data_IF_381586921406
#
_entry.id   IF_381586921406
#
_cell.length_a   1.000
_cell.length_b   1.000
_cell.length_c   1.000
_cell.angle_alpha   90.00
_cell.angle_beta   90.00
_cell.angle_gamma   90.00
#
_symmetry.space_group_name_H-M   'P 1'
#
loop_
_entity.id
_entity.type
_entity.pdbx_description
1 polymer ?
#
# COMPACT_ATOMS: atom_id res chain seq x y z
N UNK A 1 10.81 7.80 3.78
CA UNK A 1 8.71 7.73 4.07
C UNK A 1 8.94 7.19 2.20
N UNK A 2 7.26 6.22 2.11
CA UNK A 2 7.11 5.92 1.41
C UNK A 2 5.58 6.82 1.10
N UNK A 3 5.22 7.03 -0.62
CA UNK A 3 3.51 7.64 -0.50
C UNK A 3 3.04 6.25 -1.55
N UNK A 4 1.99 5.76 -0.99
CA UNK A 4 1.79 4.66 -1.91
C UNK A 4 0.38 5.59 -2.47
N UNK A 5 0.33 5.39 -3.62
CA UNK A 5 -0.28 6.32 -4.75
C UNK A 5 -1.39 5.18 -4.98
N UNK A 6 -1.75 3.74 -4.71
CA UNK A 6 -2.27 3.00 -5.37
C UNK A 6 -2.42 1.43 -4.53
N UNK A 7 -3.21 0.89 -4.26
CA UNK A 7 -2.97 -0.61 -3.24
C UNK A 7 -4.43 -1.34 -3.93
N UNK A 8 -3.44 -2.68 -4.46
CA UNK A 8 -4.47 -3.18 -5.16
C UNK A 8 -4.40 -4.58 -4.62
N UNK A 9 -5.72 -5.00 -3.93
CA UNK A 9 -5.71 -6.06 -3.50
C UNK A 9 -6.46 -7.17 -4.50
N UNK A 10 -5.77 -8.48 -4.57
CA UNK A 10 -5.68 -9.60 -5.21
C UNK A 10 -6.39 -10.74 -4.31
N UNK A 11 -7.30 -11.72 -4.72
CA UNK A 11 -8.22 -12.17 -3.58
C UNK A 11 -8.18 -12.95 -5.19
N UNK A 12 -8.29 -14.60 -5.06
CA UNK A 12 -8.50 -15.69 -5.81
C UNK A 12 -8.03 -14.77 -7.00
N UNK A 13 -9.28 -14.60 -8.11
CA UNK A 13 -9.45 -14.12 -9.52
C UNK A 13 -9.93 -12.68 -9.65
N UNK A 14 -10.13 -12.35 -8.66
CA UNK A 14 -10.51 -10.90 -8.53
C UNK A 14 -9.32 -9.74 -7.96
N UNK A 15 -9.23 -8.95 -8.76
CA UNK A 15 -8.39 -7.30 -8.55
C UNK A 15 -9.18 -6.39 -8.33
N UNK A 16 -8.71 -5.76 -6.95
CA UNK A 16 -9.39 -4.72 -6.59
C UNK A 16 -8.38 -4.03 -6.49
N UNK A 17 -8.13 -2.34 -7.03
CA UNK A 17 -7.37 -1.73 -7.14
C UNK A 17 -8.29 -0.29 -6.62
N UNK A 18 -7.41 0.32 -5.70
CA UNK A 18 -7.85 1.99 -5.44
C UNK A 18 -6.46 2.66 -4.87
N UNK A 19 -6.85 3.79 -5.59
CA UNK A 19 -6.26 5.03 -5.48
C UNK A 19 -5.96 5.64 -4.58
N UNK A 20 -5.09 6.07 -3.10
CA UNK A 20 -5.30 6.74 -2.33
C UNK A 20 -3.55 7.49 -2.00
N UNK A 21 -3.63 8.01 -1.20
CA UNK A 21 -2.48 8.96 -0.67
C UNK A 21 -2.15 8.68 0.35
N UNK A 22 -1.05 7.50 0.62
CA UNK A 22 -1.04 6.88 2.10
C UNK A 22 0.69 7.42 2.07
N UNK A 23 1.02 7.95 3.62
CA UNK A 23 2.03 8.49 3.67
C UNK A 23 2.54 7.03 4.63
N UNK A 24 3.32 6.53 4.77
CA UNK A 24 4.00 5.06 5.65
C UNK A 24 5.75 5.41 5.58
N UNK A 25 6.62 4.93 6.71
CA UNK A 25 7.80 4.89 6.93
C UNK A 25 7.61 2.84 7.08
N UNK A 26 6.91 2.66 7.21
CA UNK A 26 7.17 1.19 7.17
C UNK A 26 5.95 0.26 6.21
N UNK A 27 6.19 -0.14 4.62
CA UNK A 27 5.88 -0.62 3.99
C UNK A 27 5.29 -2.16 4.41
N UNK A 28 5.78 -2.85 5.40
CA UNK A 28 5.69 -4.02 5.36
C UNK A 28 4.42 -4.28 6.84
N UNK A 29 4.94 -3.33 7.85
CA UNK A 29 3.29 -3.06 8.42
C UNK A 29 2.01 -2.66 8.49
N UNK A 30 2.64 -1.67 7.41
CA UNK A 30 1.37 -1.11 6.59
C UNK A 30 -0.01 -2.04 5.88
N UNK A 31 1.26 -2.92 5.21
CA UNK A 31 0.84 -4.27 4.48
C UNK A 31 -0.26 -5.26 5.20
N UNK A 32 -0.05 -5.62 6.28
CA UNK A 32 -0.54 -6.28 7.24
C UNK A 32 -1.68 -5.73 7.76
N UNK A 33 -1.71 -4.48 8.04
CA UNK A 33 -2.89 -4.30 8.71
C UNK A 33 -3.91 -3.36 7.62
N UNK A 34 -3.65 -3.19 6.32
CA UNK A 34 -4.64 -3.14 5.05
C UNK A 34 -4.98 -4.62 4.78
N UNK A 35 -3.91 -5.67 4.85
CA UNK A 35 -4.46 -7.12 4.40
C UNK A 35 -5.40 -7.31 5.62
N UNK A 36 -5.32 -6.98 6.64
CA UNK A 36 -6.45 -7.57 7.40
C UNK A 36 -7.65 -6.28 7.15
N UNK A 37 -7.72 -5.20 7.23
CA UNK A 37 -9.00 -4.33 6.96
C UNK A 37 -9.13 -4.59 5.67
N UNK A 38 -9.00 -5.00 4.46
CA UNK A 38 -9.39 -5.08 3.06
C UNK A 38 -9.73 -6.84 2.79
N UNK A 39 -9.43 -7.54 3.67
CA UNK A 39 -10.00 -9.24 3.84
C UNK A 39 -9.57 -9.57 2.85
N UNK A 40 -8.22 -9.56 2.28
CA UNK A 40 -7.34 -9.98 1.12
C UNK A 40 -6.22 -10.37 1.01
N UNK A 41 -6.03 -11.63 -0.04
CA UNK A 41 -4.94 -12.98 0.13
C UNK A 41 -3.68 -12.09 -0.28
N UNK A 42 -3.65 -11.32 -0.86
CA UNK A 42 -2.03 -10.25 -1.53
C UNK A 42 -2.33 -8.83 -1.93
N UNK A 43 -2.10 -7.82 -1.38
CA UNK A 43 -1.64 -6.63 -1.45
C UNK A 43 -0.82 -6.24 -2.38
N UNK A 44 -0.47 -5.45 -3.41
CA UNK A 44 0.23 -4.80 -3.99
C UNK A 44 0.46 -3.34 -3.76
N UNK A 45 1.63 -2.92 -3.22
CA UNK A 45 1.51 -1.29 -3.43
C UNK A 45 2.10 -0.69 -4.85
N UNK A 46 1.44 0.39 -5.65
CA UNK A 46 2.28 1.13 -6.45
C UNK A 46 2.72 2.69 -5.41
N UNK A 47 3.89 2.52 -5.17
CA UNK A 47 4.14 3.85 -4.00
C UNK A 47 5.90 4.09 -4.58
N UNK A 48 5.80 5.96 -4.01
CA UNK A 48 6.97 6.24 -4.90
C UNK A 48 7.92 6.58 -2.93
N UNK A 49 9.31 6.00 -3.29
CA UNK A 49 9.95 6.82 -2.04
C UNK A 49 9.92 8.44 -1.96
N UNK A 50 9.43 9.00 -1.04
CA UNK A 50 9.32 10.47 -0.79
C UNK A 50 11.14 10.58 -0.13
N UNK A 51 12.06 10.67 -0.38
CA UNK A 51 13.42 11.59 -0.07
C UNK A 51 13.45 12.85 0.71
N UNK A 52 12.84 12.40 2.18
CA UNK A 52 13.45 13.70 2.74
C UNK A 52 14.62 14.48 2.36
N UNK A 53 14.61 15.54 1.67
CA UNK A 53 15.28 16.13 1.39
C UNK A 53 15.39 17.27 2.26
N UNK A 54 15.68 16.54 3.47
CA UNK A 54 16.29 17.20 4.99
C UNK A 54 17.04 18.39 4.29
N UNK A 55 16.69 19.45 4.60
CA UNK A 55 17.81 20.87 3.93
C UNK A 55 18.07 21.43 5.49
#
# INVERSE_FOLDING_TARGET
MYLINRIVCMSNSIRSAYNVELQTEDIESTRKELANLYQCDRICFEYETIKEVIK
#
